data_IF_948561655008
#
_entry.id   IF_948561655008
#
_cell.length_a   1.000
_cell.length_b   1.000
_cell.length_c   1.000
_cell.angle_alpha   90.00
_cell.angle_beta   90.00
_cell.angle_gamma   90.00
#
_symmetry.space_group_name_H-M   'P 1'
#
loop_
_entity.id
_entity.type
_entity.pdbx_description
1 polymer ?
#
# COMPACT_ATOMS: atom_id res chain seq x y z
N UNK A 1 15.87 -14.32 14.99
CA UNK A 1 14.46 -14.62 14.18
C UNK A 1 14.16 -13.38 13.46
N UNK A 2 14.23 -13.87 11.89
CA UNK A 2 13.70 -12.49 11.10
C UNK A 2 12.72 -12.39 11.49
N UNK A 3 12.01 -11.02 11.34
CA UNK A 3 11.33 -10.50 10.78
C UNK A 3 10.01 -10.19 9.75
N UNK A 4 9.37 -11.61 9.85
CA UNK A 4 9.08 -12.01 8.75
C UNK A 4 7.09 -12.00 8.54
N UNK A 5 6.04 -11.52 7.53
CA UNK A 5 4.67 -11.99 7.67
C UNK A 5 4.16 -13.36 6.84
N UNK A 6 3.61 -13.55 7.28
CA UNK A 6 2.69 -14.41 6.44
C UNK A 6 1.89 -13.36 5.78
N UNK A 7 1.62 -13.65 4.37
CA UNK A 7 0.72 -12.71 3.57
C UNK A 7 -0.08 -13.77 3.35
N UNK A 8 -1.50 -13.17 3.04
CA UNK A 8 -2.64 -13.28 2.39
C UNK A 8 -2.46 -15.10 1.24
N UNK A 9 -1.84 -14.90 0.31
CA UNK A 9 -1.48 -15.85 -0.39
C UNK A 9 -0.61 -17.06 0.05
N UNK A 10 -0.13 -17.05 1.16
CA UNK A 10 0.71 -17.50 2.17
C UNK A 10 2.08 -17.63 1.93
N UNK A 11 2.75 -16.61 1.64
CA UNK A 11 4.04 -16.09 1.33
C UNK A 11 4.58 -15.99 2.02
N UNK A 12 6.14 -15.89 2.56
CA UNK A 12 6.52 -15.62 3.75
C UNK A 12 7.54 -13.89 3.41
N UNK A 13 6.95 -12.93 3.77
CA UNK A 13 7.71 -11.71 3.71
C UNK A 13 8.67 -10.81 4.65
N UNK A 14 9.72 -11.15 4.44
CA UNK A 14 10.62 -10.30 5.12
C UNK A 14 10.66 -9.01 4.92
N UNK A 15 10.94 -7.95 5.77
CA UNK A 15 10.48 -6.77 5.51
C UNK A 15 12.00 -5.70 5.94
N UNK A 16 13.11 -6.80 6.40
CA UNK A 16 14.92 -6.25 6.33
C UNK A 16 15.21 -6.69 5.14
N UNK A 17 14.68 -7.97 4.43
CA UNK A 17 15.47 -8.65 3.32
C UNK A 17 14.14 -8.93 2.16
N UNK A 18 13.58 -8.16 1.54
CA UNK A 18 12.48 -7.73 0.56
C UNK A 18 12.83 -8.75 -0.67
N UNK A 19 12.39 -10.29 -0.60
CA UNK A 19 12.41 -10.65 -2.21
C UNK A 19 11.48 -10.62 -3.09
N UNK A 20 11.51 -10.18 -4.33
CA UNK A 20 10.20 -9.59 -5.23
C UNK A 20 9.45 -10.85 -5.36
N UNK A 21 10.15 -11.82 -5.54
CA UNK A 21 9.18 -13.20 -5.33
C UNK A 21 8.41 -13.59 -4.36
N UNK A 22 8.41 -12.98 -3.17
CA UNK A 22 7.51 -12.50 -2.68
C UNK A 22 6.26 -12.02 -2.54
N UNK A 23 6.53 -11.06 -3.42
CA UNK A 23 5.21 -9.90 -3.77
C UNK A 23 4.55 -10.40 -4.80
N UNK A 24 2.89 -10.69 -4.06
CA UNK A 24 2.05 -10.09 -5.79
C UNK A 24 0.98 -9.42 -5.38
N UNK A 25 0.51 -9.27 -6.36
CA UNK A 25 -1.10 -8.27 -6.80
C UNK A 25 -2.34 -9.00 -6.13
N UNK A 26 -2.24 -10.04 -5.99
CA UNK A 26 -3.78 -10.63 -4.80
C UNK A 26 -3.38 -10.35 -3.41
N UNK A 27 -1.80 -10.50 -2.82
CA UNK A 27 -1.87 -9.53 -1.62
C UNK A 27 -2.39 -8.14 -1.24
N UNK A 28 -1.61 -7.44 -2.21
CA UNK A 28 -1.21 -6.14 -2.43
C UNK A 28 -2.85 -5.92 -2.09
N UNK A 29 -3.60 -6.47 -3.29
CA UNK A 29 -4.98 -5.98 -3.78
C UNK A 29 -5.82 -6.49 -2.17
N UNK A 30 -6.02 -7.30 -1.43
CA UNK A 30 -6.75 -8.26 -0.24
C UNK A 30 -6.07 -7.35 0.43
N UNK A 31 -5.08 -6.94 1.05
CA UNK A 31 -4.52 -6.14 2.32
C UNK A 31 -4.98 -4.76 2.15
N UNK A 32 -4.70 -4.17 0.78
CA UNK A 32 -4.78 -3.08 1.05
C UNK A 32 -6.60 -2.31 0.94
N UNK A 33 -7.59 -3.51 0.34
CA UNK A 33 -8.88 -3.41 1.03
C UNK A 33 -9.45 -3.53 2.61
N UNK A 34 -8.58 -4.49 3.07
CA UNK A 34 -8.81 -3.95 4.79
C UNK A 34 -7.89 -3.06 5.60
N UNK A 35 -7.42 -2.63 5.02
CA UNK A 35 -6.56 -1.54 5.63
C UNK A 35 -7.56 0.13 6.04
N UNK A 36 -7.84 0.57 6.56
CA UNK A 36 -8.64 1.36 6.80
C UNK A 36 -8.00 2.93 6.95
N UNK A 37 -8.13 3.91 5.69
CA UNK A 37 -7.15 5.05 5.69
C UNK A 37 -6.89 5.67 7.35
N UNK A 38 -5.72 6.83 7.19
CA UNK A 38 -5.83 7.06 8.52
C UNK A 38 -5.21 6.80 9.78
N UNK A 39 -5.13 5.34 9.64
CA UNK A 39 -5.00 4.20 10.74
C UNK A 39 -6.45 4.22 11.24
N UNK A 40 -7.76 4.22 10.74
CA UNK A 40 -8.72 4.86 11.71
C UNK A 40 -9.37 5.89 11.73
N UNK A 41 -8.55 7.21 12.12
CA UNK A 41 -9.58 8.59 12.45
C UNK A 41 -10.14 9.17 11.08
N UNK A 42 -11.10 8.52 10.61
CA UNK A 42 -12.39 8.47 9.85
C UNK A 42 -13.29 8.34 10.39
N UNK A 43 -14.58 8.87 9.45
CA UNK A 43 -15.92 9.05 10.99
C UNK A 43 -16.31 7.31 10.03
N UNK A 44 -15.80 6.76 8.57
CA UNK A 44 -16.88 5.64 8.96
C UNK A 44 -15.00 4.57 8.04
N UNK A 45 -15.65 3.39 7.50
CA UNK A 45 -14.72 2.72 7.15
C UNK A 45 -13.95 3.13 6.03
N UNK A 46 -12.79 3.51 5.45
CA UNK A 46 -12.57 3.72 3.70
C UNK A 46 -11.21 2.96 3.62
N UNK A 47 -11.03 1.70 2.88
CA UNK A 47 -9.79 1.47 2.63
C UNK A 47 -8.91 2.19 1.84
N UNK A 48 -7.59 1.73 2.23
CA UNK A 48 -6.45 2.18 1.46
C UNK A 48 -6.68 1.96 0.28
N UNK A 49 -7.55 0.57 0.00
CA UNK A 49 -7.79 0.09 -1.79
C UNK A 49 -8.72 1.15 -2.37
N UNK A 50 -9.89 1.88 -1.71
CA UNK A 50 -10.76 2.13 -1.99
C UNK A 50 -9.96 3.88 -3.00
N UNK A 51 -9.29 4.55 -1.49
CA UNK A 51 -8.55 5.56 -1.96
C UNK A 51 -7.34 5.36 -2.86
N UNK A 52 -6.52 4.24 -3.18
CA UNK A 52 -5.95 4.03 -4.64
C UNK A 52 -7.26 3.94 -5.92
N UNK A 53 -7.90 3.14 -5.80
CA UNK A 53 -9.06 3.28 -6.95
C UNK A 53 -9.37 4.59 -7.37
N UNK A 54 -9.72 5.69 -6.44
CA UNK A 54 -10.21 7.28 -6.70
C UNK A 54 -8.80 7.90 -7.23
N UNK A 55 -7.77 7.15 -6.92
CA UNK A 55 -6.69 7.95 -7.24
C UNK A 55 -6.30 7.70 -8.12
N UNK A 56 -6.64 6.33 -9.51
CA UNK A 56 -6.49 6.22 -10.18
C UNK A 56 -7.69 6.75 -11.48
N UNK A 57 -8.70 6.66 -10.68
CA UNK A 57 -9.63 7.22 -11.81
C UNK A 57 -9.93 8.54 -11.89
N UNK A 58 -9.03 9.31 -10.96
CA UNK A 58 -8.97 11.11 -11.55
C UNK A 58 -7.92 10.76 -12.32
N UNK A 59 -6.57 10.26 -12.20
CA UNK A 59 -5.79 10.03 -13.30
C UNK A 59 -6.68 9.65 -14.60
N UNK A 60 -7.15 8.85 -14.78
CA UNK A 60 -8.10 8.61 -16.11
C UNK A 60 -8.76 9.66 -15.98
N UNK A 61 -9.56 10.34 -15.48
CA UNK A 61 -10.42 11.51 -15.71
C UNK A 61 -9.41 12.75 -16.31
N UNK A 62 -8.24 13.31 -15.76
CA UNK A 62 -7.59 13.93 -16.38
C UNK A 62 -6.68 13.41 -17.44
N UNK A 63 -6.98 12.45 -18.27
CA UNK A 63 -6.38 12.39 -19.46
C UNK A 63 -4.62 11.71 -19.43
N UNK A 64 -4.38 11.60 -17.78
CA UNK A 64 -2.83 11.32 -17.82
C UNK A 64 -2.48 9.52 -18.47
N UNK A 65 -1.24 9.98 -19.06
CA UNK A 65 -1.03 8.36 -19.36
C UNK A 65 -0.96 6.95 -18.42
N UNK A 66 -1.11 5.95 -19.45
CA UNK A 66 -1.53 4.89 -18.93
C UNK A 66 -0.52 4.35 -17.47
N UNK A 67 0.50 4.74 -17.67
CA UNK A 67 2.20 4.61 -16.41
C UNK A 67 1.50 5.63 -15.61
N UNK A 68 1.22 6.44 -15.38
CA UNK A 68 1.25 7.44 -14.56
C UNK A 68 -0.36 7.30 -13.71
N UNK A 69 -1.52 6.17 -14.88
CA UNK A 69 -2.61 6.04 -14.24
C UNK A 69 -2.35 4.63 -13.30
N UNK A 70 -1.18 3.79 -13.39
CA UNK A 70 -0.84 2.61 -12.91
C UNK A 70 -0.20 3.31 -11.62
N UNK A 71 0.80 4.09 -11.85
CA UNK A 71 1.56 4.88 -10.56
C UNK A 71 0.53 5.06 -9.25
N UNK A 72 -0.71 5.87 -9.38
CA UNK A 72 -1.33 6.29 -9.02
C UNK A 72 -2.39 5.32 -8.41
N UNK A 73 -2.93 4.43 -8.91
CA UNK A 73 -3.06 2.95 -8.19
C UNK A 73 -2.26 2.19 -7.59
N UNK A 74 -0.67 2.44 -7.95
CA UNK A 74 -0.04 1.55 -6.71
C UNK A 74 0.63 2.25 -5.70
N UNK A 75 0.46 3.42 -6.04
CA UNK A 75 0.80 4.72 -4.97
C UNK A 75 1.58 4.34 -3.87
N UNK A 76 0.23 3.34 -2.79
CA UNK A 76 0.25 2.95 -1.58
C UNK A 76 0.61 1.54 -1.59
N UNK A 77 0.76 0.98 -2.54
CA UNK A 77 1.12 -0.55 -1.97
C UNK A 77 1.95 -0.93 -1.20
N UNK A 78 2.87 -0.57 -1.05
CA UNK A 78 3.77 -0.62 0.72
C UNK A 78 2.85 -0.57 1.69
N UNK A 79 1.93 -0.16 1.74
CA UNK A 79 0.93 -0.28 2.94
C UNK A 79 0.53 -1.47 3.32
N UNK A 80 0.16 -2.47 2.40
CA UNK A 80 0.12 -3.90 2.72
C UNK A 80 1.07 -4.57 3.27
N UNK A 81 1.88 -4.36 3.63
CA UNK A 81 2.79 -5.30 4.20
C UNK A 81 3.68 -3.70 5.74
N UNK A 82 3.09 -2.97 5.48
CA UNK A 82 3.52 -1.76 6.56
C UNK A 82 2.89 -1.04 7.09
N UNK A 83 1.26 -1.23 6.70
CA UNK A 83 0.36 -0.68 7.60
C UNK A 83 0.09 0.73 6.76
N UNK A 84 -0.89 1.63 6.81
CA UNK A 84 -0.98 3.30 6.84
C UNK A 84 0.06 4.27 7.74
N UNK A 85 1.35 4.29 6.97
CA UNK A 85 2.37 5.03 8.35
C UNK A 85 2.08 6.70 7.63
N UNK A 86 1.80 7.70 8.60
CA UNK A 86 1.24 8.99 8.35
C UNK A 86 2.21 9.91 8.02
N UNK A 87 2.13 11.07 7.51
CA UNK A 87 3.51 11.62 6.77
C UNK A 87 4.13 11.72 7.50
N UNK A 88 4.01 12.72 8.73
CA UNK A 88 5.31 13.11 9.42
C UNK A 88 5.73 11.54 10.03
N UNK A 89 5.54 10.55 10.52
CA UNK A 89 5.98 9.24 10.53
C UNK A 89 6.89 8.67 9.39
N UNK A 90 6.18 8.14 8.14
CA UNK A 90 7.31 8.38 7.04
C UNK A 90 8.30 9.15 7.03
N UNK A 91 8.33 10.62 7.28
CA UNK A 91 9.83 11.13 6.75
C UNK A 91 10.42 10.96 7.82
N UNK A 92 10.34 10.60 9.43
CA UNK A 92 11.13 10.13 10.31
C UNK A 92 12.07 8.81 10.01
N UNK A 93 10.67 7.93 9.12
CA UNK A 93 11.23 6.68 8.85
C UNK A 93 12.21 6.42 7.56
N UNK A 94 12.12 7.32 6.76
CA UNK A 94 12.76 7.20 5.38
C UNK A 94 13.62 8.40 5.39
N UNK A 95 13.79 9.05 6.29
CA UNK A 95 14.74 10.36 6.04
C UNK A 95 15.67 10.32 7.14
N UNK A 96 15.84 9.22 8.40
CA UNK A 96 16.51 9.38 9.61
C UNK A 96 17.37 8.13 8.79
N UNK A 97 19.09 8.76 9.22
CA UNK A 97 20.36 8.35 8.83
C UNK A 97 19.83 6.88 9.21
#
# INVERSE_FOLDING_TARGET
MSPQITTYSGKFFDITHPDPASICIEDIAHALSLICRGNGHVMTFYSVGQHCLQCAKEAMARQLPSRLVLAALLHDATECYMSDVPRPMNCLLYTSP
#
